data_IF_570649917960
#
_entry.id   IF_570649917960
#
_cell.length_a   1.000
_cell.length_b   1.000
_cell.length_c   1.000
_cell.angle_alpha   90.00
_cell.angle_beta   90.00
_cell.angle_gamma   90.00
#
_symmetry.space_group_name_H-M   'P 1'
#
loop_
_entity.id
_entity.type
_entity.pdbx_description
1 polymer ?
#
# COMPACT_ATOMS: atom_id res chain seq x y z
N UNK A 1 10.33 -15.23 -22.89
CA UNK A 1 10.37 -14.53 -21.48
C UNK A 1 9.52 -13.54 -22.12
N UNK A 2 8.17 -13.66 -21.12
CA UNK A 2 7.26 -12.58 -21.08
C UNK A 2 7.80 -11.09 -20.79
N UNK A 3 7.67 -10.16 -21.74
CA UNK A 3 7.91 -8.21 -20.65
C UNK A 3 6.73 -7.85 -20.77
N UNK A 4 6.95 -7.14 -19.32
CA UNK A 4 5.98 -6.37 -18.70
C UNK A 4 6.56 -5.24 -18.33
N UNK A 5 5.58 -4.26 -18.77
CA UNK A 5 5.91 -3.11 -18.46
C UNK A 5 4.68 -2.48 -17.13
N UNK A 6 4.98 -1.94 -16.18
CA UNK A 6 4.65 -1.27 -15.31
C UNK A 6 4.96 0.49 -15.20
N UNK A 7 3.65 1.07 -15.06
CA UNK A 7 3.77 2.73 -15.45
C UNK A 7 3.16 3.28 -14.39
N UNK A 8 3.89 3.98 -13.98
CA UNK A 8 4.16 4.77 -12.80
C UNK A 8 3.32 6.26 -12.80
N UNK A 9 2.52 7.00 -12.51
CA UNK A 9 1.56 8.38 -12.97
C UNK A 9 2.77 9.58 -12.08
N UNK A 10 3.54 8.88 -11.66
CA UNK A 10 4.65 9.92 -10.44
C UNK A 10 5.87 8.91 -9.70
N UNK A 11 6.65 9.94 -9.73
CA UNK A 11 7.82 9.38 -8.82
C UNK A 11 7.89 9.04 -7.59
N UNK A 12 6.58 9.60 -6.86
CA UNK A 12 6.76 10.03 -4.99
C UNK A 12 6.70 8.59 -4.40
N UNK A 13 7.30 8.32 -2.96
CA UNK A 13 7.35 7.55 -2.41
C UNK A 13 6.02 7.31 -1.90
N UNK A 14 4.92 6.51 -2.55
CA UNK A 14 3.14 5.88 -2.31
C UNK A 14 3.34 4.56 -1.80
N UNK A 15 2.28 3.90 -1.37
CA UNK A 15 1.63 3.24 -1.33
C UNK A 15 1.58 2.57 -2.86
N UNK A 16 0.87 3.11 -3.95
CA UNK A 16 0.60 2.86 -5.23
C UNK A 16 2.28 2.67 -5.88
N UNK A 17 3.36 3.29 -5.92
CA UNK A 17 4.57 2.89 -5.73
C UNK A 17 5.01 2.02 -5.59
N UNK A 18 5.28 1.42 -3.83
CA UNK A 18 6.12 0.67 -3.15
C UNK A 18 4.88 -0.73 -3.24
N UNK A 19 3.31 -0.68 -3.89
CA UNK A 19 3.03 -2.23 -4.56
C UNK A 19 3.28 -1.84 -5.76
N UNK A 20 3.48 -1.17 -6.76
CA UNK A 20 4.15 -1.77 -7.82
C UNK A 20 5.25 -2.35 -8.03
N UNK A 21 6.27 -1.73 -7.34
CA UNK A 21 7.83 -2.27 -6.82
C UNK A 21 8.02 -3.69 -6.48
N UNK A 22 6.87 -3.84 -5.14
CA UNK A 22 6.60 -5.04 -4.38
C UNK A 22 5.72 -5.75 -5.82
N UNK A 23 4.91 -5.57 -6.59
CA UNK A 23 4.68 -6.49 -7.95
C UNK A 23 5.76 -7.32 -8.62
N UNK A 24 6.37 -5.88 -8.83
CA UNK A 24 7.89 -5.98 -9.96
C UNK A 24 8.97 -6.85 -9.65
N UNK A 25 9.28 -7.04 -8.58
CA UNK A 25 10.19 -7.68 -7.99
C UNK A 25 9.68 -9.17 -7.55
N UNK A 26 8.36 -9.18 -7.26
CA UNK A 26 7.81 -11.14 -7.50
C UNK A 26 7.42 -11.30 -9.02
N UNK A 27 7.74 -10.66 -9.68
CA UNK A 27 7.01 -11.24 -10.96
C UNK A 27 8.78 -11.54 -12.17
N UNK A 28 9.80 -10.56 -11.60
CA UNK A 28 11.62 -10.58 -12.04
C UNK A 28 11.35 -12.06 -11.23
N UNK A 29 11.38 -12.24 -10.00
CA UNK A 29 11.87 -13.76 -9.50
C UNK A 29 11.23 -15.06 -10.40
N UNK A 30 9.97 -14.59 -10.37
CA UNK A 30 9.45 -15.57 -11.54
C UNK A 30 9.50 -15.63 -12.43
N UNK A 31 10.91 -15.61 -13.07
CA UNK A 31 11.70 -15.16 -14.70
C UNK A 31 10.99 -14.49 -15.36
N UNK A 32 10.16 -13.24 -15.17
CA UNK A 32 9.50 -12.20 -16.37
C UNK A 32 10.42 -11.24 -16.46
N UNK A 33 10.86 -10.76 -17.48
CA UNK A 33 11.36 -9.34 -17.61
C UNK A 33 10.54 -7.89 -17.54
N UNK A 34 10.45 -7.57 -16.35
CA UNK A 34 9.85 -6.11 -15.88
C UNK A 34 10.64 -4.89 -16.04
N UNK A 35 9.68 -3.81 -17.13
CA UNK A 35 10.66 -2.68 -16.94
C UNK A 35 9.50 -1.78 -16.26
N UNK A 36 10.22 -0.47 -15.93
CA UNK A 36 9.34 0.32 -15.15
C UNK A 36 9.24 2.15 -16.16
N UNK A 37 8.28 2.48 -16.03
CA UNK A 37 8.06 3.90 -16.45
C UNK A 37 7.56 4.44 -15.60
N UNK A 38 7.95 5.88 -15.60
CA UNK A 38 8.15 6.90 -13.98
C UNK A 38 7.93 8.34 -14.67
N UNK A 39 6.73 9.10 -14.69
CA UNK A 39 6.23 10.47 -15.10
C UNK A 39 7.05 11.18 -13.85
N UNK A 40 7.89 12.23 -14.51
CA UNK A 40 8.70 12.90 -13.43
C UNK A 40 8.03 14.46 -13.12
N UNK A 41 6.72 14.69 -13.74
CA UNK A 41 6.35 16.18 -14.42
C UNK A 41 4.99 15.92 -13.08
N UNK A 42 4.46 15.63 -12.39
CA UNK A 42 3.85 15.95 -11.53
C UNK A 42 3.96 17.38 -10.79
N UNK A 43 3.36 18.79 -11.30
CA UNK A 43 4.00 20.12 -11.11
C UNK A 43 3.96 20.14 -8.78
N UNK A 44 3.32 19.61 -8.54
CA UNK A 44 3.39 19.39 -6.97
C UNK A 44 3.95 18.93 -6.02
N UNK A 45 5.29 19.57 -5.28
CA UNK A 45 6.37 19.47 -4.62
C UNK A 45 7.15 18.33 -4.74
N UNK A 46 8.24 18.07 -3.58
CA UNK A 46 9.80 18.49 -4.47
C UNK A 46 10.07 16.77 -5.04
N UNK A 47 10.75 17.46 -5.56
CA UNK A 47 12.30 16.22 -6.31
C UNK A 47 11.71 14.34 -6.05
N UNK A 48 12.33 13.93 -6.72
CA UNK A 48 12.63 12.54 -6.79
C UNK A 48 13.44 11.99 -5.80
N UNK A 49 12.69 11.04 -5.04
CA UNK A 49 13.40 10.98 -3.55
C UNK A 49 14.85 9.69 -4.46
N UNK A 50 15.80 10.21 -4.62
CA UNK A 50 17.16 9.38 -5.15
C UNK A 50 16.54 7.81 -4.73
N UNK A 51 16.46 8.04 -3.55
CA UNK A 51 16.20 6.42 -2.78
C UNK A 51 15.20 5.89 -3.53
N UNK A 52 13.90 5.80 -4.19
CA UNK A 52 13.49 5.00 -4.88
C UNK A 52 14.16 4.43 -6.58
N UNK A 53 14.91 5.38 -6.98
CA UNK A 53 15.58 4.82 -8.02
C UNK A 53 16.76 4.25 -8.05
N UNK A 54 17.02 4.54 -6.62
CA UNK A 54 18.04 3.76 -5.81
C UNK A 54 17.38 1.43 -5.82
N UNK A 55 16.73 2.02 -5.36
CA UNK A 55 15.46 0.43 -5.05
C UNK A 55 15.23 0.03 -6.29
N UNK A 56 14.68 0.48 -7.03
CA UNK A 56 14.73 -0.23 -8.88
C UNK A 56 16.25 -0.75 -9.18
N UNK A 57 17.07 -0.01 -9.19
CA UNK A 57 18.51 -0.27 -9.86
C UNK A 57 18.77 -1.56 -9.52
N UNK A 58 18.33 -1.74 -7.83
CA UNK A 58 18.77 -3.40 -7.34
C UNK A 58 17.76 -4.39 -7.89
N UNK A 59 16.89 -3.67 -8.69
CA UNK A 59 16.06 -5.22 -9.26
C UNK A 59 17.28 -5.69 -10.88
N UNK A 60 17.90 -4.74 -11.57
CA UNK A 60 18.58 -4.79 -12.68
C UNK A 60 17.48 -5.19 -13.77
N UNK A 61 16.66 -3.65 -13.87
CA UNK A 61 15.43 -4.15 -14.47
C UNK A 61 15.47 -2.18 -15.59
N UNK A 62 15.50 -2.27 -16.48
CA UNK A 62 14.96 -0.48 -17.47
C UNK A 62 14.12 0.45 -16.58
N UNK A 63 14.78 1.45 -16.57
CA UNK A 63 13.68 2.80 -15.58
C UNK A 63 13.32 3.44 -16.69
N UNK A 64 12.31 3.95 -17.11
CA UNK A 64 11.82 5.32 -18.36
C UNK A 64 11.39 6.77 -17.40
N UNK A 65 12.40 7.03 -17.56
CA UNK A 65 11.94 8.58 -16.73
C UNK A 65 11.86 9.78 -17.52
N UNK A 66 12.29 10.04 -18.94
CA UNK A 66 12.77 11.11 -19.85
C UNK A 66 12.01 10.75 -21.04
N UNK A 67 12.04 9.39 -21.48
CA UNK A 67 11.92 8.57 -22.65
C UNK A 67 10.89 7.74 -22.32
N UNK A 68 9.60 8.05 -23.99
CA UNK A 68 9.17 6.86 -23.67
C UNK A 68 9.22 5.66 -24.30
N UNK A 69 8.81 4.15 -23.78
CA UNK A 69 9.23 3.08 -24.26
C UNK A 69 8.29 2.61 -25.54
N UNK A 70 9.21 1.69 -26.08
CA UNK A 70 8.30 1.46 -27.43
C UNK A 70 7.17 0.36 -26.74
N UNK A 71 6.29 0.83 -26.43
CA UNK A 71 4.84 -0.19 -26.08
C UNK A 71 4.56 -1.13 -26.57
N UNK A 72 4.93 -1.40 -28.06
CA UNK A 72 4.44 -2.35 -28.66
C UNK A 72 5.45 -3.47 -28.23
N UNK A 73 6.20 -3.36 -27.93
CA UNK A 73 7.34 -4.29 -27.41
C UNK A 73 7.84 -4.91 -26.57
N UNK A 74 6.38 -4.96 -25.51
CA UNK A 74 5.74 -5.57 -24.47
C UNK A 74 4.38 -6.43 -24.61
N UNK A 75 4.37 -7.61 -23.84
CA UNK A 75 3.24 -8.29 -24.03
C UNK A 75 2.19 -7.41 -23.02
N UNK A 76 2.31 -7.27 -22.09
CA UNK A 76 1.55 -6.22 -21.17
C UNK A 76 1.66 -5.14 -20.34
N UNK A 77 1.01 -4.12 -20.68
CA UNK A 77 1.87 -2.90 -19.96
C UNK A 77 0.26 -2.66 -18.11
N UNK A 78 0.90 -2.68 -17.64
CA UNK A 78 0.05 -2.21 -15.68
C UNK A 78 0.14 -0.96 -15.70
N UNK A 79 -1.03 -0.53 -15.51
CA UNK A 79 -1.38 1.33 -15.42
C UNK A 79 -1.81 1.66 -14.48
N UNK A 80 -1.31 1.78 -13.39
CA UNK A 80 -1.74 2.76 -12.04
C UNK A 80 -2.48 3.86 -12.37
N UNK A 81 -2.68 4.45 -13.24
CA UNK A 81 -3.33 5.85 -13.82
C UNK A 81 -3.37 5.65 -15.38
N UNK A 82 -4.46 6.21 -15.52
CA UNK A 82 -5.39 6.85 -17.28
C UNK A 82 -4.32 7.60 -17.24
N UNK A 83 -3.35 8.45 -17.56
CA UNK A 83 -2.58 9.20 -17.42
C UNK A 83 -1.84 8.70 -19.16
N UNK A 84 -1.57 7.70 -19.29
CA UNK A 84 -0.18 6.64 -19.99
C UNK A 84 -1.31 5.98 -20.78
N UNK A 85 -2.78 5.89 -21.00
CA UNK A 85 -3.31 4.98 -21.36
C UNK A 85 -3.79 4.98 -22.78
N UNK A 86 -3.74 6.93 -23.47
CA UNK A 86 -3.79 6.36 -24.63
C UNK A 86 -2.64 6.29 -25.08
N UNK A 87 -1.58 6.04 -25.19
CA UNK A 87 -0.40 5.79 -25.79
C UNK A 87 -0.12 4.62 -26.07
N UNK A 88 -1.32 3.27 -25.59
CA UNK A 88 -1.20 1.80 -25.71
C UNK A 88 -2.48 1.67 -26.23
N UNK A 89 -2.03 0.09 -26.78
CA UNK A 89 -3.25 -0.52 -27.12
C UNK A 89 -4.01 -1.14 -26.01
N UNK A 90 -5.66 -0.98 -26.30
CA UNK A 90 -6.49 -1.37 -24.92
C UNK A 90 -6.47 -2.68 -24.58
N UNK A 91 -6.13 -3.90 -25.44
CA UNK A 91 -5.62 -5.17 -25.28
C UNK A 91 -4.40 -5.71 -24.75
N UNK A 92 -3.41 -4.51 -24.72
CA UNK A 92 -2.26 -4.29 -23.74
C UNK A 92 -2.43 -3.90 -22.54
N UNK A 93 -3.49 -3.64 -21.81
CA UNK A 93 -3.53 -2.71 -20.55
C UNK A 93 -4.14 -3.36 -19.92
N UNK A 94 -3.14 -3.76 -18.87
CA UNK A 94 -3.95 -4.07 -17.49
C UNK A 94 -4.24 -2.64 -16.60
N UNK A 95 -5.14 -2.19 -16.31
CA UNK A 95 -5.31 -1.43 -15.27
C UNK A 95 -5.66 -1.34 -13.89
N UNK A 96 -5.05 -0.90 -13.16
CA UNK A 96 -5.09 -0.81 -11.65
C UNK A 96 -5.62 0.12 -11.00
N UNK A 97 -6.71 -0.32 -10.20
CA UNK A 97 -7.13 1.41 -9.22
C UNK A 97 -6.91 0.96 -7.84
N UNK A 98 -6.50 1.79 -7.32
CA UNK A 98 -5.89 2.18 -6.08
C UNK A 98 -6.78 2.83 -4.99
N UNK A 99 -7.90 3.17 -6.09
CA UNK A 99 -8.74 4.10 -4.90
C UNK A 99 -10.16 4.44 -6.04
N UNK A 100 -10.91 4.95 -5.26
CA UNK A 100 -12.36 5.57 -5.97
C UNK A 100 -12.07 7.13 -5.91
N UNK A 101 -10.89 7.90 -5.27
CA UNK A 101 -11.27 9.38 -4.56
C UNK A 101 -10.38 10.28 -6.06
N UNK A 102 -10.05 9.83 -7.24
CA UNK A 102 -9.69 10.27 -7.83
C UNK A 102 -9.87 9.99 -9.34
N UNK A 103 -10.63 10.65 -10.47
CA UNK A 103 -10.87 9.90 -11.63
C UNK A 103 -9.51 9.58 -12.27
N UNK A 104 -8.06 9.92 -12.12
CA UNK A 104 -7.24 9.27 -12.48
C UNK A 104 -7.12 7.67 -12.25
N UNK A 105 -8.12 7.38 -11.29
CA UNK A 105 -7.94 5.56 -10.77
C UNK A 105 -8.82 4.76 -11.59
N UNK A 106 -9.84 5.23 -12.73
CA UNK A 106 -10.25 5.02 -13.90
C UNK A 106 -10.19 4.84 -15.35
N UNK A 107 -10.07 3.79 -15.38
CA UNK A 107 -9.42 4.10 -17.29
C UNK A 107 -10.44 4.34 -17.92
N UNK A 108 -10.15 4.58 -19.33
CA UNK A 108 -11.13 5.44 -20.56
C UNK A 108 -11.29 4.22 -21.24
N UNK A 109 -12.39 4.00 -21.35
CA UNK A 109 -13.24 2.84 -21.91
C UNK A 109 -12.78 1.28 -21.39
N UNK A 110 -12.58 0.54 -22.12
CA UNK A 110 -12.79 -1.13 -22.07
C UNK A 110 -11.13 -1.26 -22.45
N UNK A 111 -10.44 -2.00 -21.47
CA UNK A 111 -9.06 -2.46 -21.62
C UNK A 111 -9.02 -3.83 -21.13
N UNK A 112 -7.66 -4.75 -21.85
CA UNK A 112 -7.73 -5.73 -21.23
C UNK A 112 -7.89 -6.25 -19.75
N UNK A 113 -7.49 -5.80 -18.81
CA UNK A 113 -8.27 -6.25 -17.64
C UNK A 113 -8.27 -5.24 -16.93
N UNK A 114 -9.38 -5.37 -16.34
CA UNK A 114 -9.50 -3.80 -14.74
C UNK A 114 -9.58 -4.68 -13.57
N UNK A 115 -8.35 -4.18 -13.00
CA UNK A 115 -8.09 -4.72 -11.11
C UNK A 115 -8.30 -3.71 -10.61
N UNK A 116 -8.75 -3.87 -8.99
CA UNK A 116 -9.08 -3.14 -8.52
C UNK A 116 -8.74 -3.70 -7.03
N UNK A 117 -7.91 -2.87 -6.53
CA UNK A 117 -7.26 -3.10 -5.12
C UNK A 117 -8.41 -3.92 -3.99
N UNK A 118 -9.52 -3.33 -3.75
CA UNK A 118 -10.86 -3.72 -2.55
C UNK A 118 -11.80 -3.97 -3.62
N UNK A 119 -12.81 -4.11 -2.69
CA UNK A 119 -13.98 -4.80 -2.92
C UNK A 119 -14.92 -3.50 -2.91
N UNK A 120 -14.56 -2.31 -2.80
CA UNK A 120 -15.08 -0.95 -2.70
C UNK A 120 -14.61 -0.28 -4.13
N UNK A 121 -13.62 -0.29 -3.99
CA UNK A 121 -12.56 0.48 -5.25
C UNK A 121 -12.93 -0.24 -6.42
N UNK A 122 -13.58 -1.93 -6.62
CA UNK A 122 -13.96 -2.73 -7.48
C UNK A 122 -15.52 -2.53 -8.22
N UNK A 123 -16.28 -1.86 -6.94
CA UNK A 123 -17.96 -1.66 -6.96
C UNK A 123 -17.72 0.03 -7.51
N UNK A 124 -16.94 0.73 -7.36
CA UNK A 124 -16.93 2.23 -7.28
C UNK A 124 -16.37 2.38 -9.25
N UNK A 125 -15.55 1.66 -9.65
CA UNK A 125 -14.91 1.83 -10.51
C UNK A 125 -15.39 0.96 -11.70
N UNK A 126 -15.81 -0.27 -11.51
CA UNK A 126 -16.80 -1.17 -12.24
C UNK A 126 -15.22 -2.25 -12.79
N UNK A 127 -14.01 -2.53 -11.87
CA UNK A 127 -13.63 -3.43 -12.16
C UNK A 127 -14.28 -4.80 -12.78
N UNK A 128 -13.12 -5.94 -13.12
CA UNK A 128 -13.73 -6.67 -13.44
C UNK A 128 -13.16 -7.62 -12.38
N UNK A 129 -12.33 -7.68 -11.82
CA UNK A 129 -11.85 -8.49 -10.11
C UNK A 129 -10.84 -7.74 -9.32
N UNK A 130 -10.79 -8.64 -8.21
CA UNK A 130 -10.08 -8.18 -7.05
C UNK A 130 -8.48 -8.57 -6.65
N UNK A 131 -7.64 -7.71 -6.66
CA UNK A 131 -6.14 -8.30 -6.46
C UNK A 131 -5.74 -7.63 -5.45
N UNK A 132 -6.11 -7.65 -4.40
CA UNK A 132 -5.36 -6.76 -3.33
C UNK A 132 -4.24 -6.28 -3.19
N UNK A 133 -3.74 -5.69 -2.58
CA UNK A 133 -1.99 -4.85 -2.38
C UNK A 133 -1.75 -5.92 -1.46
N UNK A 134 -0.65 -6.71 -1.81
CA UNK A 134 0.43 -7.74 -1.60
C UNK A 134 1.31 -7.05 -0.89
N UNK A 135 1.61 -7.64 0.42
CA UNK A 135 3.19 -7.22 1.04
C UNK A 135 4.11 -8.56 0.65
N UNK A 136 5.64 -8.05 1.21
CA UNK A 136 6.74 -8.80 0.65
C UNK A 136 6.50 -9.33 2.43
N UNK A 137 6.06 -10.97 2.66
CA UNK A 137 6.03 -11.05 3.99
C UNK A 137 7.12 -11.72 4.53
N UNK A 138 7.93 -11.28 3.53
CA UNK A 138 9.76 -11.74 4.18
C UNK A 138 10.18 -10.48 4.33
N UNK A 139 10.44 -10.04 3.91
CA UNK A 139 11.09 -8.42 3.78
C UNK A 139 10.38 -7.91 5.81
N UNK A 140 8.90 -8.38 5.32
CA UNK A 140 7.81 -7.50 6.62
C UNK A 140 7.87 -8.82 8.35
N UNK A 141 8.91 -10.06 7.77
CA UNK A 141 8.69 -10.33 8.72
C UNK A 141 8.99 -10.14 10.34
N UNK A 142 8.35 -10.66 10.98
CA UNK A 142 8.47 -10.72 12.97
C UNK A 142 9.96 -10.77 13.32
N UNK A 143 10.08 -9.46 13.38
CA UNK A 143 11.79 -9.85 13.97
C UNK A 143 11.85 -9.02 15.53
N UNK A 144 10.40 -8.65 16.17
CA UNK A 144 10.08 -8.10 17.47
C UNK A 144 8.69 -8.30 17.28
N UNK A 145 7.93 -8.60 18.55
CA UNK A 145 6.90 -9.08 19.33
C UNK A 145 6.36 -7.63 19.90
N UNK A 146 5.00 -7.19 19.72
CA UNK A 146 5.17 -6.31 20.94
C UNK A 146 4.90 -6.12 22.27
N UNK A 147 5.03 -5.22 23.26
CA UNK A 147 5.33 -4.97 25.00
C UNK A 147 4.34 -5.02 25.26
N UNK A 148 3.56 -5.47 26.51
CA UNK A 148 3.15 -5.45 27.21
C UNK A 148 2.98 -4.81 28.94
N UNK A 149 2.71 -3.82 29.14
CA UNK A 149 2.27 -2.69 28.50
C UNK A 149 2.95 -2.04 27.25
N UNK A 150 2.25 -1.66 26.01
CA UNK A 150 2.68 -0.73 25.05
C UNK A 150 3.39 0.37 25.64
N UNK A 151 4.69 1.20 24.42
CA UNK A 151 5.57 2.23 25.30
C UNK A 151 6.34 2.80 24.20
N UNK A 152 5.80 2.57 22.48
CA UNK A 152 6.07 3.37 21.12
C UNK A 152 4.88 2.90 20.31
N UNK A 153 4.60 3.91 19.62
CA UNK A 153 3.26 4.18 18.55
C UNK A 153 4.29 4.46 17.72
N UNK A 154 4.24 3.92 16.32
CA UNK A 154 4.66 4.54 15.03
C UNK A 154 3.34 5.10 14.19
N UNK A 155 2.93 6.23 13.91
CA UNK A 155 2.23 6.78 12.55
C UNK A 155 3.27 6.75 11.55
N UNK A 156 2.10 6.12 10.27
CA UNK A 156 3.06 6.22 8.83
C UNK A 156 1.69 6.91 8.00
N UNK A 157 1.84 8.28 8.18
CA UNK A 157 1.19 8.71 6.95
C UNK A 157 1.89 10.07 6.70
N UNK A 158 1.69 9.95 5.09
CA UNK A 158 2.24 11.29 4.21
C UNK A 158 1.88 12.81 4.72
N UNK A 159 0.91 12.60 4.72
CA UNK A 159 -0.08 14.04 5.38
C UNK A 159 0.37 14.52 6.82
N UNK A 160 -0.12 15.71 7.40
CA UNK A 160 0.22 16.36 8.69
C UNK A 160 -0.18 15.61 9.59
N UNK A 161 0.59 14.60 10.38
CA UNK A 161 0.26 13.96 11.66
C UNK A 161 -0.89 14.23 12.60
N UNK A 162 -1.63 13.76 12.65
CA UNK A 162 -3.13 14.23 13.48
C UNK A 162 -2.93 14.38 15.03
N UNK A 163 -2.70 15.59 15.39
CA UNK A 163 -2.31 16.40 16.47
C UNK A 163 -3.30 15.52 17.79
N UNK A 164 -4.49 14.98 17.62
CA UNK A 164 -5.12 14.43 18.43
C UNK A 164 -4.34 13.03 19.10
N UNK A 165 -4.09 12.38 17.94
CA UNK A 165 -3.24 10.96 18.02
C UNK A 165 -2.28 11.11 19.27
N UNK A 166 -0.96 12.01 18.56
CA UNK A 166 -0.25 11.92 18.96
C UNK A 166 -0.13 12.51 20.92
N UNK A 167 -1.11 13.29 20.89
CA UNK A 167 -1.79 14.17 22.70
C UNK A 167 -2.64 12.50 23.08
N UNK A 168 -3.53 12.06 22.54
CA UNK A 168 -3.71 10.60 23.34
C UNK A 168 -2.81 9.55 23.78
N UNK A 169 -1.83 9.45 22.57
CA UNK A 169 -0.53 8.39 22.78
C UNK A 169 0.47 9.45 24.31
N UNK A 170 0.31 10.49 24.18
CA UNK A 170 1.51 10.79 25.23
C UNK A 170 0.72 11.11 26.58
N UNK A 171 -0.31 11.01 26.66
CA UNK A 171 -0.96 11.21 27.98
C UNK A 171 -1.53 9.87 28.11
N UNK A 172 -1.54 8.62 27.46
CA UNK A 172 -1.17 7.35 27.93
C UNK A 172 0.26 6.72 28.61
N UNK A 173 1.31 8.10 28.74
CA UNK A 173 3.04 7.45 28.34
C UNK A 173 3.34 6.59 27.17
N UNK A 174 3.18 6.63 26.18
CA UNK A 174 3.36 6.18 24.83
C UNK A 174 3.76 7.23 23.32
N UNK A 175 5.49 6.89 23.98
CA UNK A 175 6.31 7.19 22.92
C UNK A 175 6.05 7.54 21.24
N UNK A 176 5.23 8.97 20.80
CA UNK A 176 4.34 8.59 19.55
C UNK A 176 5.61 9.43 18.59
N UNK A 177 6.02 8.69 17.40
CA UNK A 177 6.64 8.90 16.66
C UNK A 177 5.85 8.93 15.24
N UNK A 178 5.88 10.24 14.53
CA UNK A 178 5.49 9.90 12.69
C UNK A 178 6.84 9.71 11.87
N UNK A 179 6.19 9.38 10.53
CA UNK A 179 6.93 9.03 9.31
C UNK A 179 5.98 9.35 8.56
N UNK A 180 6.44 10.63 7.56
CA UNK A 180 5.16 10.60 6.21
C UNK A 180 6.11 9.52 4.97
N UNK A 181 7.00 9.52 5.06
CA UNK A 181 7.38 8.07 3.85
C UNK A 181 9.08 7.93 4.43
N UNK A 182 9.12 6.61 4.37
CA UNK A 182 10.91 5.69 4.71
C UNK A 182 10.54 4.41 3.36
N UNK A 183 11.94 4.51 2.86
CA UNK A 183 12.43 3.20 2.21
C UNK A 183 12.07 2.17 2.62
N UNK A 184 13.24 1.73 4.04
CA UNK A 184 12.60 0.66 4.43
C UNK A 184 11.74 1.18 5.42
N UNK A 185 10.17 0.91 5.12
CA UNK A 185 9.76 1.74 6.19
C UNK A 185 9.51 0.23 7.58
N UNK A 186 9.87 -1.37 7.06
CA UNK A 186 9.90 -2.25 8.13
C UNK A 186 11.02 -1.58 9.39
N UNK A 187 12.21 -1.56 8.84
CA UNK A 187 13.27 -0.43 10.12
C UNK A 187 12.64 0.26 10.94
N UNK A 188 11.74 1.00 10.10
CA UNK A 188 10.97 1.74 11.19
C UNK A 188 10.19 1.43 12.53
N UNK A 189 9.47 0.31 11.59
CA UNK A 189 7.73 -0.43 12.31
C UNK A 189 8.69 -1.47 13.48
N UNK A 190 9.46 -2.23 13.29
CA UNK A 190 10.23 -3.11 13.97
C UNK A 190 10.48 -2.21 15.78
N UNK A 191 11.17 -1.61 15.80
CA UNK A 191 11.29 -0.47 17.63
C UNK A 191 9.76 -0.33 18.21
N UNK A 192 8.16 -0.37 17.48
CA UNK A 192 7.18 0.20 17.64
C UNK A 192 6.79 -1.09 18.19
N UNK A 193 5.56 -0.61 19.18
CA UNK A 193 4.73 -1.73 19.73
C UNK A 193 3.11 -1.86 19.00
N UNK A 194 2.83 -0.35 18.76
CA UNK A 194 1.58 0.24 17.98
C UNK A 194 1.95 0.65 16.86
N UNK A 195 1.45 0.26 15.44
CA UNK A 195 1.15 0.56 13.90
C UNK A 195 -0.03 1.92 14.53
N UNK A 196 -0.21 3.04 13.93
CA UNK A 196 -1.11 3.90 13.60
C UNK A 196 -0.95 3.83 11.51
N UNK A 197 -1.63 3.47 10.98
CA UNK A 197 -1.85 3.46 9.31
C UNK A 197 -2.83 3.47 8.73
N UNK A 198 -3.06 3.57 7.55
CA UNK A 198 -4.51 3.20 6.42
C UNK A 198 -3.75 2.92 5.30
N UNK A 199 -4.44 2.11 4.76
CA UNK A 199 -4.18 1.48 3.44
C UNK A 199 -3.12 0.71 3.76
N UNK A 200 -2.14 0.12 2.61
CA UNK A 200 -0.89 -0.19 2.77
C UNK A 200 -0.08 -0.41 3.72
N UNK A 201 0.15 0.76 4.60
CA UNK A 201 0.91 0.92 5.91
C UNK A 201 0.51 0.07 6.92
N UNK A 202 -0.77 0.13 6.96
CA UNK A 202 -1.25 -1.07 8.27
C UNK A 202 -1.35 -2.58 7.64
N UNK A 203 -1.21 -2.81 6.59
CA UNK A 203 -0.99 -3.88 6.13
C UNK A 203 0.81 -4.42 6.35
N UNK A 204 1.39 -3.48 6.49
CA UNK A 204 3.03 -3.84 6.75
C UNK A 204 3.19 -3.62 8.04
N UNK A 205 2.17 -2.88 8.92
CA UNK A 205 2.45 -3.23 10.33
C UNK A 205 1.61 -4.82 11.15
N UNK A 206 0.43 -5.10 9.71
CA UNK A 206 0.17 -6.08 10.11
C UNK A 206 1.67 -7.62 9.75
N UNK A 207 1.68 -7.60 8.59
CA UNK A 207 2.62 -8.35 8.35
C UNK A 207 3.82 -8.49 9.45
N UNK A 208 4.01 -7.25 9.80
CA UNK A 208 5.69 -7.42 10.98
C UNK A 208 5.02 -7.80 12.53
N UNK A 209 3.57 -8.26 12.42
CA UNK A 209 3.50 -8.58 13.76
C UNK A 209 3.05 -7.74 14.60
N UNK A 210 2.49 -6.52 14.19
CA UNK A 210 2.07 -5.45 15.41
C UNK A 210 0.66 -5.28 15.36
N UNK A 211 -0.09 -5.13 16.41
CA UNK A 211 -1.02 -4.10 17.12
C UNK A 211 -1.29 -3.28 16.23
N UNK A 212 -1.87 -3.42 15.23
CA UNK A 212 -2.84 -2.01 14.08
C UNK A 212 -3.58 -1.58 14.93
N UNK A 213 -3.91 -0.47 14.50
CA UNK A 213 -4.93 0.76 14.65
C UNK A 213 -5.06 1.31 13.10
N UNK A 214 -6.05 1.62 13.09
CA UNK A 214 -6.49 1.51 11.70
C UNK A 214 -7.04 3.34 11.87
N UNK A 215 -6.22 4.20 11.19
CA UNK A 215 -6.57 5.83 11.68
C UNK A 215 -5.66 6.17 10.30
N UNK A 216 -6.43 7.19 9.21
CA UNK A 216 -5.87 7.78 8.29
C UNK A 216 -6.62 9.63 8.25
N UNK A 217 -6.53 9.95 7.41
CA UNK A 217 -7.31 11.18 6.96
C UNK A 217 -8.82 11.86 6.99
N UNK A 218 -9.71 10.39 7.34
CA UNK A 218 -10.65 9.97 6.90
C UNK A 218 -11.60 9.26 8.05
N UNK A 219 -10.76 9.61 9.41
CA UNK A 219 -11.38 8.93 10.75
C UNK A 219 -10.42 7.73 11.32
N UNK A 220 -11.26 7.01 11.86
CA UNK A 220 -10.83 5.81 12.40
C UNK A 220 -11.33 4.60 12.58
N UNK A 221 -10.93 3.41 11.81
CA UNK A 221 -11.74 1.95 11.29
C UNK A 221 -11.20 0.91 12.96
N UNK A 222 -10.65 1.56 13.84
CA UNK A 222 -10.27 0.84 14.84
C UNK A 222 -8.91 -0.07 14.89
N UNK A 223 -8.75 -1.02 15.69
CA UNK A 223 -7.48 -2.14 16.02
C UNK A 223 -8.48 -2.95 15.00
N UNK A 224 -7.33 -3.35 14.14
CA UNK A 224 -7.60 -4.73 13.01
C UNK A 224 -7.83 -6.07 14.16
N UNK A 225 -8.70 -6.79 13.74
CA UNK A 225 -9.09 -7.73 14.86
C UNK A 225 -9.34 -8.41 13.53
N UNK A 226 -9.46 -10.70 14.14
CA UNK A 226 -10.29 -11.73 13.54
C UNK A 226 -11.85 -11.27 13.17
N UNK A 227 -12.52 -10.88 13.67
CA UNK A 227 -13.66 -10.64 13.44
C UNK A 227 -13.95 -9.47 12.73
N UNK A 228 -13.15 -8.16 12.47
CA UNK A 228 -13.53 -7.00 11.79
C UNK A 228 -12.70 -7.12 10.65
N UNK A 229 -11.66 -7.82 10.36
CA UNK A 229 -10.96 -7.63 9.19
C UNK A 229 -11.27 -7.69 7.77
N UNK A 230 -12.02 -8.47 7.63
CA UNK A 230 -12.51 -8.56 6.22
C UNK A 230 -13.49 -7.57 5.87
N UNK A 231 -14.10 -6.67 6.81
CA UNK A 231 -15.09 -5.15 6.40
C UNK A 231 -14.15 -3.82 6.44
N UNK A 232 -12.85 -3.84 7.03
CA UNK A 232 -11.47 -3.39 6.73
C UNK A 232 -10.75 -3.32 5.67
N UNK A 233 -10.68 -4.56 5.35
CA UNK A 233 -10.23 -5.16 3.73
C UNK A 233 -11.10 -4.53 2.70
N UNK A 234 -12.49 -4.74 2.97
CA UNK A 234 -13.58 -4.20 1.94
C UNK A 234 -13.14 -2.80 1.72
N UNK A 235 -12.45 -2.27 1.96
CA UNK A 235 -12.38 -0.19 1.76
C UNK A 235 -10.90 -0.35 1.93
N UNK A 236 -9.94 -1.47 1.85
CA UNK A 236 -8.50 -1.44 2.15
C UNK A 236 -8.16 -0.80 3.51
N UNK A 237 -8.94 -0.84 4.15
CA UNK A 237 -8.08 -0.28 5.67
C UNK A 237 -8.43 1.28 5.52
N UNK A 238 -9.07 1.93 4.56
CA UNK A 238 -9.46 3.53 4.52
C UNK A 238 -9.06 4.24 5.64
N UNK A 239 -9.77 3.88 6.68
CA UNK A 239 -10.26 4.55 8.02
C UNK A 239 -11.40 5.59 7.92
N UNK A 240 -12.24 4.81 6.80
CA UNK A 240 -13.31 5.63 6.32
C UNK A 240 -14.65 4.34 6.59
N UNK A 241 -14.34 2.82 6.62
CA UNK A 241 -15.27 2.37 7.07
C UNK A 241 -16.31 2.18 7.94
N UNK A 242 -16.33 3.09 9.07
CA UNK A 242 -17.25 3.63 9.81
C UNK A 242 -17.23 5.05 9.84
N UNK A 243 -16.19 5.90 9.08
CA UNK A 243 -16.96 7.67 8.88
C UNK A 243 -16.67 7.96 10.48
N UNK A 244 -15.72 7.28 11.34
CA UNK A 244 -16.11 7.91 12.28
C UNK A 244 -14.77 8.93 12.96
N UNK A 245 -14.82 10.01 13.46
CA UNK A 245 -13.76 10.95 14.08
C UNK A 245 -13.87 11.39 15.48
N UNK A 246 -13.43 10.36 16.06
CA UNK A 246 -13.09 10.31 17.54
C UNK A 246 -12.33 11.63 18.69
N UNK A 247 -13.15 12.30 19.07
CA UNK A 247 -12.89 12.95 20.61
C UNK A 247 -10.82 12.61 20.73
N UNK A 248 -10.27 13.81 21.55
CA UNK A 248 -9.02 13.21 22.27
C UNK A 248 -9.86 12.55 23.11
N UNK A 249 -10.32 12.31 23.98
CA UNK A 249 -11.09 11.21 25.14
C UNK A 249 -10.84 9.70 24.59
N UNK A 250 -12.01 9.44 23.53
CA UNK A 250 -12.36 8.33 23.10
C UNK A 250 -11.05 8.10 22.02
N UNK A 251 -10.00 8.70 21.58
CA UNK A 251 -8.94 8.24 21.25
C UNK A 251 -7.74 7.53 22.28
N UNK A 252 -8.07 8.02 23.58
CA UNK A 252 -7.26 7.18 24.55
C UNK A 252 -7.96 6.10 24.86
N UNK A 253 -9.26 6.28 24.77
CA UNK A 253 -10.19 4.87 25.52
C UNK A 253 -9.73 3.76 24.39
N UNK A 254 -9.79 4.39 23.13
CA UNK A 254 -9.04 3.44 22.06
C UNK A 254 -8.23 2.94 22.23
N UNK A 255 -6.90 3.32 22.38
CA UNK A 255 -5.56 3.24 22.45
C UNK A 255 -5.69 2.35 23.72
N UNK A 256 -6.26 2.60 24.32
CA UNK A 256 -5.90 1.88 26.07
C UNK A 256 -6.17 0.33 25.88
N UNK A 257 -7.70 0.19 24.63
CA UNK A 257 -7.79 -1.56 24.40
C UNK A 257 -6.67 -2.24 24.07
N UNK A 258 -5.43 -1.57 23.85
CA UNK A 258 -4.25 -2.32 23.21
C UNK A 258 -3.86 -3.84 23.78
N UNK A 259 -4.05 -4.03 22.62
CA UNK A 259 -3.37 -6.05 23.51
C UNK A 259 -2.25 -6.45 22.19
N UNK A 260 -1.27 -6.91 22.81
CA UNK A 260 0.00 -6.84 22.54
C UNK A 260 -0.41 -8.52 21.24
N UNK A 261 -0.78 -9.18 22.25
CA UNK A 261 -2.04 -10.50 21.30
C UNK A 261 -2.58 -10.09 19.60
N UNK A 262 -2.95 -9.02 19.76
CA UNK A 262 -3.47 -8.50 18.65
C UNK A 262 -2.43 -8.60 17.30
N UNK A 263 -1.17 -8.49 17.39
CA UNK A 263 -0.21 -8.69 16.39
C UNK A 263 0.42 -10.17 16.20
N UNK A 264 -0.04 -11.47 16.82
CA UNK A 264 0.28 -12.59 16.27
C UNK A 264 -1.42 -13.02 14.92
N UNK A 265 -2.34 -12.24 15.87
CA UNK A 265 -3.50 -12.27 14.31
C UNK A 265 -3.66 -11.45 13.56
N UNK A 266 -3.20 -9.73 13.49
CA UNK A 266 -2.69 -9.55 12.50
C UNK A 266 -1.69 -10.15 11.45
N UNK A 267 -0.63 -10.96 11.81
CA UNK A 267 0.22 -11.46 11.27
C UNK A 267 -0.40 -12.60 10.39
N UNK A 268 -1.18 -13.36 11.10
CA UNK A 268 -2.05 -14.62 10.90
C UNK A 268 -3.00 -14.15 9.11
N UNK A 269 -3.55 -12.97 9.53
CA UNK A 269 -4.27 -11.72 8.44
C UNK A 269 -3.62 -11.92 7.11
N UNK A 270 -2.73 -11.15 7.81
CA UNK A 270 -1.44 -10.71 6.40
C UNK A 270 -1.19 -12.25 5.75
N UNK A 271 -1.08 -13.47 5.92
CA UNK A 271 -0.42 -14.21 5.98
C UNK A 271 -1.59 -15.03 4.79
N UNK A 272 -3.05 -14.80 4.99
CA UNK A 272 -3.83 -15.13 4.79
C UNK A 272 -4.34 -14.51 3.28
N UNK A 273 -4.38 -12.86 3.58
CA UNK A 273 -5.08 -12.43 2.68
C UNK A 273 -4.35 -11.24 1.62
N UNK A 274 -2.84 -11.28 2.23
CA UNK A 274 -2.12 -10.25 1.68
C UNK A 274 -0.79 -10.55 1.35
N UNK A 275 -0.35 -12.02 0.86
CA UNK A 275 1.00 -12.20 -0.13
C UNK A 275 0.87 -11.93 -1.35
N UNK A 276 2.27 -11.04 -1.07
CA UNK A 276 2.54 -10.29 -2.42
C UNK A 276 3.22 -11.52 -3.75
N UNK A 277 3.49 -12.84 -3.01
CA UNK A 277 3.76 -14.28 -3.80
C UNK A 277 1.88 -14.33 -4.38
N UNK A 278 0.88 -14.14 -3.87
CA UNK A 278 -0.53 -14.63 -4.09
C UNK A 278 -1.14 -13.69 -4.89
N UNK A 279 -0.42 -12.45 -4.74
CA UNK A 279 -0.84 -10.64 -5.82
C UNK A 279 0.08 -11.11 -7.31
N UNK A 280 1.24 -11.77 -7.65
CA UNK A 280 2.06 -12.08 -8.44
C UNK A 280 1.53 -13.33 -9.17
N UNK A 281 1.27 -14.52 -8.03
CA UNK A 281 0.33 -15.37 -9.19
C UNK A 281 -1.18 -14.58 -9.48
N UNK A 282 -1.84 -14.33 -9.47
CA UNK A 282 -3.19 -13.46 -10.02
C UNK A 282 -2.74 -12.78 -10.81
N UNK A 283 -1.67 -12.00 -11.29
CA UNK A 283 -1.09 -11.14 -12.28
C UNK A 283 -0.83 -11.98 -13.35
N UNK A 284 -0.11 -13.40 -13.17
CA UNK A 284 0.31 -13.90 -14.17
C UNK A 284 -0.75 -14.72 -14.66
N UNK A 285 -2.04 -14.85 -14.09
CA UNK A 285 -3.05 -15.15 -14.98
C UNK A 285 -3.34 -14.59 -15.80
N UNK A 286 -3.52 -13.19 -15.95
CA UNK A 286 -3.54 -12.19 -17.18
C UNK A 286 -2.42 -11.98 -17.97
N UNK A 287 -1.48 -12.63 -17.77
CA UNK A 287 -0.41 -12.54 -18.92
C UNK A 287 -0.31 -13.38 -20.37
#
# INVERSE_FOLDING_TARGET
>A
MKKILIVLGHNRLTGVNTWAFTLGDFLIRKGYRVDFEIKKDFEYEPKLEISILNSLNTLRTTIYEKTLPDYNSYDRCILNYNVHQKFMLPEQIIFVSHGSMFEPYTPFGKVYAHVAVSERTKKATNADLVIHNGIDLNKFSIKRFPRTPPTKALNIFRGIPNYSIYRACTNLGIEYRHVGAALNIETEIVPNDIIIGYGRSAYEGMASGKAVLVHGPFGTDGWVKPENFEKLLYRNCSGWTGAYFPTLQELMELIDQYDAVDGRHNRALAEKYLSAETMANKFEELF
#
